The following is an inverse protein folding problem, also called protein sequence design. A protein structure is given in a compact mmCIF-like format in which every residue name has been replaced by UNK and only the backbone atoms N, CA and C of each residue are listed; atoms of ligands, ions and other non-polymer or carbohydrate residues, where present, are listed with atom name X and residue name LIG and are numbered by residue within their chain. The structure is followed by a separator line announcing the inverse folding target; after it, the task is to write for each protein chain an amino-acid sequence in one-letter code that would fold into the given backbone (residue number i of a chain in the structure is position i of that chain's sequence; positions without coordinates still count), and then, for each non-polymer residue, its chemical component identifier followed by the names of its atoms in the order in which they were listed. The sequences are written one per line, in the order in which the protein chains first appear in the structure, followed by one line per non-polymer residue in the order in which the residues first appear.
data_IF_688946884665
#
_entry.id   IF_688946884665
#
_cell.length_a   1.000
_cell.length_b   1.000
_cell.length_c   1.000
_cell.angle_alpha   90.00
_cell.angle_beta   90.00
_cell.angle_gamma   90.00
#
_symmetry.space_group_name_H-M   'P 1'
#
loop_
_entity.id
_entity.type
_entity.pdbx_description
1 polymer ?
#
# COMPACT_ATOMS: atom_id res chain seq x y z
N UNK A 1 -14.06 15.24 -0.46
CA UNK A 1 -14.53 14.07 -0.82
C UNK A 1 -14.65 12.49 -1.98
N UNK A 2 -14.13 11.52 -1.61
CA UNK A 2 -13.17 10.86 -2.80
C UNK A 2 -14.59 9.77 -3.10
N UNK A 3 -15.02 10.10 -4.58
CA UNK A 3 -16.76 8.96 -4.23
C UNK A 3 -15.78 7.44 -5.33
N UNK A 4 -16.35 6.74 -5.01
CA UNK A 4 -15.86 5.32 -5.67
C UNK A 4 -16.56 5.56 -6.83
N UNK A 5 -15.82 5.15 -7.96
CA UNK A 5 -16.29 5.30 -9.45
C UNK A 5 -17.01 3.73 -9.35
N UNK A 6 -17.85 3.06 -9.42
CA UNK A 6 -18.32 1.85 -9.56
C UNK A 6 -18.32 1.45 -11.53
N UNK A 7 -17.52 0.65 -12.01
CA UNK A 7 -17.86 0.42 -13.28
C UNK A 7 -17.79 -1.50 -13.82
N UNK A 8 -17.78 -2.22 -12.76
CA UNK A 8 -18.22 -3.53 -12.79
C UNK A 8 -19.17 -4.01 -11.79
N UNK A 9 -20.32 -4.82 -11.67
CA UNK A 9 -21.06 -5.66 -10.80
C UNK A 9 -20.17 -6.25 -9.49
N UNK A 10 -18.96 -6.73 -9.92
CA UNK A 10 -18.10 -7.59 -8.74
C UNK A 10 -17.47 -6.13 -7.83
N UNK A 11 -17.02 -4.98 -8.40
CA UNK A 11 -16.64 -3.89 -7.54
C UNK A 11 -17.91 -3.65 -6.25
N UNK A 12 -19.46 -3.58 -7.13
CA UNK A 12 -20.50 -3.31 -6.01
C UNK A 12 -20.30 -4.10 -5.36
N UNK A 13 -20.43 -5.79 -5.15
CA UNK A 13 -20.24 -7.08 -4.32
C UNK A 13 -18.79 -6.60 -3.28
N UNK A 14 -17.79 -6.40 -3.95
CA UNK A 14 -16.94 -6.23 -2.97
C UNK A 14 -17.16 -4.76 -1.80
N UNK A 15 -17.69 -4.08 -2.17
CA UNK A 15 -18.14 -3.30 -1.73
C UNK A 15 -19.37 -3.21 -0.50
N UNK A 16 -20.32 -4.35 -0.87
CA UNK A 16 -21.19 -4.36 0.35
C UNK A 16 -20.38 -5.68 1.06
N UNK A 17 -19.79 -6.45 0.46
CA UNK A 17 -18.94 -6.90 1.61
C UNK A 17 -18.39 -6.70 2.64
N UNK A 18 -17.63 -5.31 2.16
CA UNK A 18 -16.71 -4.49 3.12
C UNK A 18 -17.71 -4.06 4.06
N UNK A 19 -18.53 -3.27 3.98
CA UNK A 19 -20.00 -2.87 4.20
C UNK A 19 -20.12 -3.85 5.32
N UNK A 20 -20.61 -4.93 4.75
CA UNK A 20 -21.19 -5.80 5.56
C UNK A 20 -20.28 -6.40 6.95
N UNK A 21 -18.63 -6.96 6.45
CA UNK A 21 -17.11 -7.12 7.64
C UNK A 21 -17.52 -6.08 8.35
N UNK A 22 -17.46 -4.66 8.20
CA UNK A 22 -17.38 -3.41 8.86
C UNK A 22 -18.52 -3.29 10.01
N UNK A 23 -19.49 -3.91 9.52
CA UNK A 23 -20.79 -3.83 10.48
C UNK A 23 -20.72 -4.63 11.39
N UNK A 24 -20.44 -6.12 11.03
CA UNK A 24 -20.54 -7.43 12.12
C UNK A 24 -19.20 -6.76 12.95
N UNK A 25 -17.98 -6.28 11.78
CA UNK A 25 -16.70 -6.25 13.08
C UNK A 25 -17.79 -4.63 14.71
N UNK A 26 -18.31 -4.37 14.40
CA UNK A 26 -19.03 -2.94 14.90
C UNK A 26 -19.66 -3.09 15.96
N UNK A 27 -20.76 -4.70 15.56
CA UNK A 27 -21.74 -5.12 16.48
C UNK A 27 -20.94 -6.45 16.97
N UNK A 28 -19.74 -6.70 17.06
CA UNK A 28 -18.92 -8.12 18.02
C UNK A 28 -17.89 -7.05 18.83
N UNK A 29 -17.83 -5.44 18.28
CA UNK A 29 -16.70 -4.48 18.88
C UNK A 29 -17.65 -3.71 20.11
N UNK A 30 -19.27 -3.94 20.13
CA UNK A 30 -19.83 -3.31 21.07
C UNK A 30 -19.92 -4.00 22.38
N UNK A 31 -19.40 -4.70 22.35
CA UNK A 31 -19.22 -5.52 24.40
C UNK A 31 -17.64 -5.22 24.52
N UNK A 32 -16.58 -4.73 23.83
CA UNK A 32 -15.88 -4.58 24.40
C UNK A 32 -15.66 -2.76 24.72
N UNK A 33 -16.57 -2.21 24.55
CA UNK A 33 -16.77 -0.79 24.52
C UNK A 33 -17.34 -0.85 26.15
N UNK A 34 -17.02 -1.43 27.41
CA UNK A 34 -17.53 -1.19 28.79
C UNK A 34 -17.53 0.19 28.96
N UNK A 35 -18.26 0.87 29.77
CA UNK A 35 -18.41 2.03 29.97
C UNK A 35 -17.45 2.64 30.85
N UNK A 36 -16.56 3.50 30.52
CA UNK A 36 -15.41 4.44 31.02
C UNK A 36 -16.01 5.51 31.47
N UNK A 37 -16.73 5.37 32.64
CA UNK A 37 -17.19 6.28 33.48
C UNK A 37 -16.40 7.26 34.09
N UNK A 38 -16.13 8.34 33.88
CA UNK A 38 -15.38 9.39 35.12
C UNK A 38 -15.92 9.14 36.92
N UNK A 39 -15.49 9.10 37.31
CA UNK A 39 -15.93 8.75 38.64
C UNK A 39 -17.24 9.51 39.75
N UNK A 40 -17.52 10.71 39.20
CA UNK A 40 -18.60 11.49 39.19
C UNK A 40 -19.55 11.37 38.14
N UNK A 41 -19.81 10.52 37.21
CA UNK A 41 -20.80 10.46 36.37
C UNK A 41 -21.75 9.35 36.28
N UNK A 42 -22.95 8.99 36.44
CA UNK A 42 -23.72 8.04 36.67
C UNK A 42 -23.64 6.89 35.80
N UNK A 43 -23.77 5.49 36.33
CA UNK A 43 -23.67 4.32 35.53
C UNK A 43 -24.52 4.31 34.44
N UNK A 44 -24.47 3.87 33.56
CA UNK A 44 -25.59 3.32 31.95
C UNK A 44 -25.44 2.19 31.97
N UNK A 45 -26.19 1.28 31.40
CA UNK A 45 -26.00 -0.08 30.76
C UNK A 45 -25.66 0.43 29.64
N UNK A 46 -25.12 -1.07 28.74
CA UNK A 46 -24.30 -0.28 27.70
C UNK A 46 -25.29 0.17 26.06
N UNK A 47 -26.56 -0.02 26.55
CA UNK A 47 -27.66 0.08 25.23
C UNK A 47 -27.93 1.51 25.11
N UNK A 48 -27.77 1.92 26.53
CA UNK A 48 -28.07 3.56 26.99
C UNK A 48 -27.07 4.28 26.64
N UNK A 49 -25.86 4.01 26.78
CA UNK A 49 -24.45 4.98 25.83
C UNK A 49 -24.26 5.61 25.36
N UNK A 50 -24.39 7.27 25.62
CA UNK A 50 -24.45 8.18 24.59
C UNK A 50 -23.42 7.94 23.96
N UNK A 51 -23.51 8.61 22.65
CA UNK A 51 -22.29 8.77 21.15
C UNK A 51 -20.66 8.98 22.00
N UNK A 52 -20.43 10.08 22.81
CA UNK A 52 -19.87 10.47 24.11
C UNK A 52 -19.24 9.61 24.39
N UNK A 53 -19.68 8.68 25.63
CA UNK A 53 -19.33 7.81 26.03
C UNK A 53 -18.47 6.50 25.28
N UNK A 54 -19.10 6.57 24.43
CA UNK A 54 -18.25 5.18 23.49
C UNK A 54 -17.46 5.63 22.58
N UNK A 55 -17.36 7.07 22.53
CA UNK A 55 -15.66 7.91 21.68
C UNK A 55 -14.66 7.73 22.28
N UNK A 56 -15.16 7.71 24.40
CA UNK A 56 -14.17 8.04 24.90
C UNK A 56 -13.33 6.92 25.36
N UNK A 57 -14.02 5.28 24.46
CA UNK A 57 -13.14 4.40 24.43
C UNK A 57 -12.19 4.00 23.67
N UNK A 58 -12.26 4.95 22.65
CA UNK A 58 -12.02 4.27 21.32
C UNK A 58 -10.47 4.41 21.51
N UNK A 59 -9.33 5.47 22.16
CA UNK A 59 -8.54 5.64 21.98
C UNK A 59 -7.71 4.58 23.25
N UNK A 60 -8.40 3.65 23.53
CA UNK A 60 -8.32 2.53 24.38
C UNK A 60 -8.30 1.27 23.42
N UNK A 61 -9.23 1.05 22.62
CA UNK A 61 -9.52 0.26 21.43
C UNK A 61 -8.26 0.34 20.10
N UNK A 62 -8.34 1.57 19.78
CA UNK A 62 -7.54 1.69 18.69
C UNK A 62 -6.01 1.26 19.45
N UNK A 63 -5.01 1.55 20.18
CA UNK A 63 -3.85 1.19 20.86
C UNK A 63 -3.98 -0.53 20.61
N UNK A 64 -4.82 -1.49 21.20
CA UNK A 64 -4.79 -2.71 21.26
C UNK A 64 -4.56 -3.15 19.32
N UNK A 65 -5.74 -2.48 18.67
CA UNK A 65 -5.92 -3.20 17.36
C UNK A 65 -4.46 -2.57 16.40
N UNK A 66 -3.77 -1.82 17.00
CA UNK A 66 -2.85 -1.06 16.26
C UNK A 66 -3.12 -0.30 14.83
N UNK A 67 -2.44 -0.16 14.20
CA UNK A 67 -2.24 0.66 12.99
C UNK A 67 -2.17 -0.01 11.39
N UNK A 68 -3.36 -0.27 10.69
CA UNK A 68 -2.86 -1.05 9.60
C UNK A 68 -1.97 0.03 8.62
N UNK A 69 -2.08 1.10 8.76
CA UNK A 69 -1.43 2.22 7.79
C UNK A 69 0.02 1.90 7.98
N UNK A 70 1.12 1.63 6.91
CA UNK A 70 2.39 2.04 6.81
C UNK A 70 2.66 2.95 6.93
N UNK A 71 4.49 2.36 7.83
CA UNK A 71 4.70 4.01 8.59
C UNK A 71 4.73 5.30 7.63
N UNK A 72 5.01 6.66 7.89
CA UNK A 72 5.12 7.63 7.01
C UNK A 72 6.32 7.65 6.54
N UNK A 73 6.37 7.66 5.23
CA UNK A 73 7.96 8.09 4.55
C UNK A 73 8.57 9.12 5.43
N UNK A 74 10.07 9.21 5.08
CA UNK A 74 11.13 9.57 6.10
C UNK A 74 11.08 11.02 5.75
N UNK A 75 10.89 11.68 6.36
CA UNK A 75 11.25 13.53 6.09
C UNK A 75 12.76 13.83 5.29
N UNK A 76 13.13 12.88 5.90
CA UNK A 76 15.27 13.44 5.55
C UNK A 76 15.14 12.73 4.37
N UNK A 77 16.35 12.96 3.21
CA UNK A 77 16.35 11.87 2.50
C UNK A 77 17.40 10.64 3.23
N UNK A 78 17.26 9.59 1.89
CA UNK A 78 17.29 8.14 2.15
C UNK A 78 18.66 7.78 2.82
N UNK A 79 19.81 7.61 3.48
CA UNK A 79 21.00 6.96 3.70
C UNK A 79 21.37 7.17 1.48
N UNK A 80 22.50 8.01 1.31
CA UNK A 80 22.72 8.58 0.08
C UNK A 80 23.33 7.60 -0.37
N UNK A 81 23.93 7.87 -1.74
CA UNK A 81 24.93 6.66 -1.92
C UNK A 81 25.93 6.03 -1.18
N UNK A 82 26.00 4.76 -0.88
CA UNK A 82 27.04 4.84 -0.33
C UNK A 82 28.87 5.13 -1.06
N UNK A 83 29.41 5.28 0.71
CA UNK A 83 30.89 5.54 -0.06
C UNK A 83 31.99 4.66 -1.05
N UNK A 84 32.48 5.40 -2.12
CA UNK A 84 33.32 4.56 -3.17
C UNK A 84 31.94 3.48 -3.83
N UNK A 85 30.56 4.02 -4.11
CA UNK A 85 30.26 3.28 -5.27
C UNK A 85 30.78 4.03 -6.96
N UNK A 86 31.03 3.35 -8.10
CA UNK A 86 30.90 4.28 -9.14
C UNK A 86 30.00 3.39 -10.02
N UNK A 87 29.74 4.24 -10.82
CA UNK A 87 28.94 4.01 -12.12
C UNK A 87 29.24 4.39 -13.25
N UNK A 88 28.93 3.09 -13.89
CA UNK A 88 29.84 2.87 -15.64
C UNK A 88 28.92 3.96 -16.23
N UNK A 89 29.48 4.98 -17.45
CA UNK A 89 28.91 6.04 -18.17
C UNK A 89 27.96 5.03 -18.68
N UNK A 90 27.24 5.66 -18.97
CA UNK A 90 25.59 5.66 -19.91
C UNK A 90 25.98 5.12 -21.50
N UNK A 91 25.67 3.99 -21.71
CA UNK A 91 26.51 3.22 -23.15
C UNK A 91 26.09 4.93 -24.06
N UNK A 92 26.92 5.45 -24.73
CA UNK A 92 27.12 6.32 -25.65
C UNK A 92 26.87 6.01 -26.83
N UNK A 93 25.32 5.93 -27.63
CA UNK A 93 25.22 5.70 -29.25
C UNK A 93 25.82 6.83 -29.82
N UNK A 94 26.61 6.75 -31.12
CA UNK A 94 26.76 7.51 -31.95
C UNK A 94 25.64 8.17 -32.60
N UNK A 95 25.80 9.52 -32.93
CA UNK A 95 24.71 10.77 -33.20
C UNK A 95 25.70 11.36 -34.70
N UNK A 96 25.33 10.18 -35.54
CA UNK A 96 25.86 10.36 -36.83
C UNK A 96 25.36 9.64 -38.25
N UNK A 97 24.79 9.86 -39.14
CA UNK A 97 24.40 9.76 -40.30
C UNK A 97 25.93 9.11 -41.17
N UNK A 98 24.87 7.88 -41.17
CA UNK A 98 26.33 6.23 -42.19
C UNK A 98 27.01 5.63 -40.88
N UNK A 99 26.88 4.27 -40.39
CA UNK A 99 27.30 3.05 -40.49
C UNK A 99 28.63 2.78 -41.28
N UNK A 100 29.44 2.60 -40.76
CA UNK A 100 30.69 2.12 -41.85
C UNK A 100 30.30 0.41 -42.13
N UNK A 101 30.04 0.24 -42.70
CA UNK A 101 29.76 -1.44 -43.09
C UNK A 101 30.70 -2.55 -42.98
N UNK A 102 30.92 -2.94 -41.77
CA UNK A 102 31.81 -4.20 -41.80
C UNK A 102 31.99 -4.92 -42.88
N UNK A 103 33.33 -5.09 -43.42
CA UNK A 103 33.19 -6.37 -44.26
C UNK A 103 32.78 -7.50 -43.93
N UNK A 104 32.34 -8.15 -43.86
CA UNK A 104 31.89 -9.92 -43.47
C UNK A 104 33.12 -10.35 -44.26
N UNK A 105 33.53 -11.56 -43.98
CA UNK A 105 34.95 -12.30 -45.07
C UNK A 105 33.35 -12.97 -45.72
N UNK A 106 33.76 -13.44 -47.13
CA UNK A 106 33.22 -14.52 -47.48
C UNK A 106 33.18 -16.13 -46.91
N UNK A 107 32.07 -16.63 -47.12
CA UNK A 107 32.46 -17.93 -46.71
C UNK A 107 33.38 -18.80 -47.41
N UNK A 108 33.95 -19.74 -47.28
CA UNK A 108 34.97 -20.65 -47.88
C UNK A 108 34.14 -21.71 -48.05
N UNK A 109 33.87 -22.38 -49.69
CA UNK A 109 32.81 -23.63 -50.07
C UNK A 109 33.65 -24.40 -49.76
N UNK A 110 32.74 -25.68 -49.11
CA UNK A 110 34.11 -26.89 -48.94
C UNK A 110 34.60 -27.51 -50.42
N UNK A 111 35.54 -28.35 -50.78
CA UNK A 111 36.34 -28.64 -52.05
C UNK A 111 35.40 -30.44 -51.49
N UNK A 112 34.68 -30.80 -52.46
CA UNK A 112 34.43 -32.42 -52.57
C UNK A 112 35.48 -33.18 -52.42
N UNK A 113 35.52 -34.34 -51.98
CA UNK A 113 36.50 -35.07 -52.45
C UNK A 113 36.09 -36.35 -52.77
N UNK A 114 36.71 -36.56 -54.04
CA UNK A 114 36.42 -38.49 -54.81
C UNK A 114 37.59 -39.07 -54.09
#
# INVERSE_FOLDING_TARGET
MTRPRLRHPAQADRWVWLILAAYTQLRLARTLTGDLRRPWEKPLTSDQLTPGRVRRGYPRIRKILGTPAKPPKATHPGPGRPRGTTTSPAPRHPVGKHQHKKDTPRPEEPRGNL
#
